data_IF_778286720079
#
_entry.id   IF_778286720079
#
_cell.length_a   1.000
_cell.length_b   1.000
_cell.length_c   1.000
_cell.angle_alpha   90.00
_cell.angle_beta   90.00
_cell.angle_gamma   90.00
#
_symmetry.space_group_name_H-M   'P 1'
#
loop_
_entity.id
_entity.type
_entity.pdbx_description
1 polymer ?
#
# COMPACT_ATOMS: atom_id res chain seq x y z
N UNK A 1 -48.49 -33.79 -36.12
CA UNK A 1 -47.63 -32.85 -35.85
C UNK A 1 -46.56 -32.60 -34.87
N UNK A 2 -45.85 -33.58 -35.95
CA UNK A 2 -44.23 -33.88 -34.64
C UNK A 2 -43.31 -32.28 -34.44
N UNK A 3 -43.82 -31.97 -33.15
CA UNK A 3 -43.57 -30.80 -32.47
C UNK A 3 -41.88 -31.23 -32.43
N UNK A 4 -40.62 -29.75 -32.83
CA UNK A 4 -39.37 -30.40 -32.44
C UNK A 4 -38.75 -30.62 -30.68
N UNK A 5 -39.72 -31.64 -30.04
CA UNK A 5 -39.82 -31.37 -28.99
C UNK A 5 -38.19 -32.34 -28.40
N UNK A 6 -37.64 -33.33 -29.97
CA UNK A 6 -36.42 -33.70 -29.62
C UNK A 6 -35.41 -33.09 -29.67
N UNK A 7 -34.99 -31.72 -30.27
CA UNK A 7 -34.42 -30.95 -30.63
C UNK A 7 -33.83 -30.14 -29.78
N UNK A 8 -31.79 -30.71 -29.77
CA UNK A 8 -31.36 -29.45 -28.68
C UNK A 8 -31.47 -28.14 -29.51
N UNK A 9 -30.64 -27.06 -28.80
CA UNK A 9 -30.33 -25.64 -29.37
C UNK A 9 -29.82 -25.59 -30.25
N UNK A 10 -28.84 -26.50 -30.72
CA UNK A 10 -28.36 -26.43 -32.14
C UNK A 10 -29.48 -27.32 -33.43
N UNK A 11 -30.30 -27.28 -33.11
CA UNK A 11 -31.57 -27.96 -33.90
C UNK A 11 -31.24 -29.46 -34.62
N UNK A 12 -29.83 -30.19 -33.24
CA UNK A 12 -30.07 -31.88 -33.35
C UNK A 12 -30.80 -32.62 -32.63
N UNK A 13 -31.31 -33.72 -33.65
CA UNK A 13 -32.32 -34.51 -33.04
C UNK A 13 -31.82 -35.24 -32.02
N UNK A 14 -32.11 -34.89 -30.54
CA UNK A 14 -31.41 -36.26 -29.58
C UNK A 14 -29.78 -35.74 -29.50
N UNK A 15 -29.20 -34.34 -29.95
CA UNK A 15 -28.36 -33.84 -29.51
C UNK A 15 -28.11 -33.24 -27.55
N UNK A 16 -27.08 -33.05 -28.10
CA UNK A 16 -26.65 -32.61 -26.26
C UNK A 16 -26.42 -31.27 -25.86
N UNK A 17 -26.28 -30.47 -26.80
CA UNK A 17 -26.02 -28.63 -26.75
C UNK A 17 -27.19 -28.46 -25.79
N UNK A 18 -26.93 -27.49 -24.95
CA UNK A 18 -27.88 -26.60 -24.07
C UNK A 18 -27.39 -25.16 -24.19
N UNK A 19 -28.69 -24.38 -24.08
CA UNK A 19 -28.41 -23.15 -23.56
C UNK A 19 -28.09 -22.89 -22.50
N UNK A 20 -27.34 -21.44 -22.73
CA UNK A 20 -26.26 -20.71 -21.37
C UNK A 20 -27.70 -20.47 -20.65
N UNK A 21 -27.18 -19.78 -19.70
CA UNK A 21 -28.03 -19.13 -18.54
C UNK A 21 -28.23 -17.17 -19.40
N UNK A 22 -27.64 -17.19 -20.39
CA UNK A 22 -28.02 -16.05 -21.46
C UNK A 22 -28.69 -16.15 -22.42
N UNK A 23 -29.27 -17.58 -22.77
CA UNK A 23 -29.88 -18.18 -23.54
C UNK A 23 -29.13 -18.62 -24.91
N UNK A 24 -27.63 -17.88 -25.05
CA UNK A 24 -26.95 -18.93 -25.93
C UNK A 24 -26.50 -20.13 -26.09
N UNK A 25 -26.66 -21.08 -27.24
CA UNK A 25 -26.53 -22.46 -27.52
C UNK A 25 -25.15 -22.50 -27.44
N UNK A 26 -24.61 -23.20 -26.16
CA UNK A 26 -23.28 -24.07 -26.04
C UNK A 26 -22.30 -22.65 -25.78
N UNK A 27 -23.17 -21.90 -25.37
CA UNK A 27 -22.52 -20.10 -24.97
C UNK A 27 -21.16 -20.22 -23.96
N UNK A 28 -21.43 -21.31 -22.94
CA UNK A 28 -20.64 -21.43 -21.47
C UNK A 28 -20.94 -20.08 -20.50
N UNK A 29 -21.69 -19.39 -20.15
CA UNK A 29 -21.72 -17.98 -19.94
C UNK A 29 -20.88 -16.72 -20.25
N UNK A 30 -20.41 -17.49 -21.61
CA UNK A 30 -19.13 -16.01 -21.79
C UNK A 30 -19.56 -14.73 -22.09
N UNK A 31 -21.19 -14.48 -22.32
CA UNK A 31 -22.20 -13.25 -22.14
C UNK A 31 -22.04 -12.68 -20.93
N UNK A 32 -21.65 -13.28 -19.75
CA UNK A 32 -21.77 -12.15 -17.96
C UNK A 32 -20.71 -12.55 -17.97
N UNK A 33 -21.24 -11.29 -17.15
CA UNK A 33 -20.21 -10.37 -16.22
C UNK A 33 -19.73 -11.00 -15.11
N UNK A 34 -19.15 -10.51 -14.16
CA UNK A 34 -18.48 -11.21 -13.22
C UNK A 34 -19.72 -11.52 -11.91
N UNK A 35 -20.68 -10.82 -12.05
CA UNK A 35 -21.98 -10.96 -11.62
C UNK A 35 -23.14 -11.54 -11.92
N UNK A 36 -22.80 -12.50 -12.94
CA UNK A 36 -23.36 -13.06 -13.71
C UNK A 36 -24.94 -12.48 -14.24
N UNK A 37 -24.72 -11.32 -14.76
CA UNK A 37 -25.13 -10.79 -15.78
C UNK A 37 -25.79 -10.81 -16.95
N UNK A 38 -26.44 -11.20 -17.67
CA UNK A 38 -26.00 -11.55 -19.18
C UNK A 38 -26.02 -10.22 -20.02
N UNK A 39 -24.86 -9.62 -20.53
CA UNK A 39 -24.36 -8.47 -21.24
C UNK A 39 -23.94 -7.58 -19.96
N UNK A 40 -23.76 -7.76 -18.97
CA UNK A 40 -23.85 -6.68 -18.10
C UNK A 40 -22.10 -5.78 -17.84
N UNK A 41 -22.09 -4.76 -17.43
CA UNK A 41 -20.94 -4.14 -17.34
C UNK A 41 -20.22 -4.26 -15.82
N UNK A 42 -20.45 -4.95 -15.10
CA UNK A 42 -19.42 -5.64 -13.80
C UNK A 42 -18.46 -6.25 -14.18
N UNK A 43 -16.96 -5.64 -13.85
CA UNK A 43 -15.27 -6.40 -14.45
C UNK A 43 -15.07 -7.00 -12.65
N UNK A 44 -13.86 -7.32 -12.88
CA UNK A 44 -13.05 -7.75 -11.85
C UNK A 44 -11.85 -6.68 -11.66
N UNK A 45 -12.20 -6.05 -10.55
CA UNK A 45 -10.52 -5.56 -10.14
C UNK A 45 -9.44 -6.32 -10.33
N UNK A 46 -8.45 -5.91 -10.13
CA UNK A 46 -7.00 -6.21 -9.91
C UNK A 46 -6.92 -7.38 -9.15
N UNK A 47 -7.78 -7.37 -8.01
CA UNK A 47 -8.03 -8.45 -6.86
C UNK A 47 -8.28 -9.38 -7.17
N UNK A 48 -9.25 -9.53 -8.41
CA UNK A 48 -10.18 -10.68 -9.03
C UNK A 48 -11.56 -10.76 -8.24
N UNK A 49 -12.14 -9.35 -7.67
CA UNK A 49 -13.36 -8.59 -7.04
C UNK A 49 -14.00 -8.20 -7.92
N UNK A 50 -15.62 -8.99 -7.90
CA UNK A 50 -16.14 -8.10 -9.02
C UNK A 50 -16.78 -7.01 -8.34
N UNK A 51 -16.80 -5.72 -8.94
CA UNK A 51 -16.65 -4.47 -8.57
C UNK A 51 -16.39 -3.92 -7.48
N UNK A 52 -15.10 -4.48 -7.51
CA UNK A 52 -13.91 -4.28 -6.34
C UNK A 52 -13.16 -2.92 -6.92
N UNK A 53 -12.62 -2.36 -5.69
CA UNK A 53 -11.66 -1.38 -5.69
C UNK A 53 -10.59 -1.52 -6.04
N UNK A 54 -10.15 -2.72 -5.89
CA UNK A 54 -8.33 -3.03 -6.10
C UNK A 54 -7.80 -3.19 -4.76
N UNK A 55 -8.41 -2.98 -3.60
CA UNK A 55 -7.21 -3.03 -2.31
C UNK A 55 -7.48 -4.37 -1.81
N UNK A 56 -8.51 -5.08 -1.93
CA UNK A 56 -8.81 -6.33 -1.16
C UNK A 56 -7.54 -7.55 -0.99
N UNK A 57 -6.51 -7.19 -2.21
CA UNK A 57 -5.18 -7.91 -2.12
C UNK A 57 -4.04 -6.85 -1.87
N UNK A 58 -4.19 -6.27 -1.42
CA UNK A 58 -3.19 -5.66 -1.25
C UNK A 58 -2.23 -5.60 0.44
N UNK A 59 -1.00 -5.67 0.38
CA UNK A 59 -0.01 -6.26 1.11
C UNK A 59 -0.21 -5.17 2.20
N UNK A 60 -0.61 -4.99 3.24
CA UNK A 60 0.02 -4.23 4.57
C UNK A 60 1.81 -4.07 4.85
N UNK A 61 2.13 -2.50 4.04
CA UNK A 61 3.39 -2.40 4.33
C UNK A 61 3.23 -0.96 4.75
N UNK A 62 4.67 -0.90 5.34
CA UNK A 62 5.06 0.99 5.33
C UNK A 62 6.87 0.90 4.83
N UNK A 63 7.23 1.51 4.12
CA UNK A 63 8.60 1.53 3.14
C UNK A 63 8.91 2.68 3.29
N UNK A 64 10.18 3.10 2.80
CA UNK A 64 10.54 3.91 2.78
C UNK A 64 10.54 4.07 0.90
N UNK A 65 10.09 5.65 0.47
CA UNK A 65 10.19 6.15 -0.51
C UNK A 65 10.97 6.85 -1.30
N UNK A 66 11.33 7.92 -1.93
CA UNK A 66 11.82 8.59 -2.71
C UNK A 66 12.95 9.32 -1.49
N UNK A 67 14.10 10.10 -1.79
CA UNK A 67 14.92 10.67 -0.67
C UNK A 67 15.28 12.13 -1.84
N UNK A 68 14.98 13.13 -1.67
CA UNK A 68 15.18 14.52 -2.02
C UNK A 68 15.29 15.87 -0.93
N UNK A 69 16.93 16.44 -1.21
CA UNK A 69 16.69 17.64 -0.53
C UNK A 69 16.65 17.57 0.98
N UNK A 70 16.64 16.41 1.57
CA UNK A 70 16.94 16.47 3.28
C UNK A 70 14.87 16.07 3.27
N UNK A 71 14.20 15.58 2.52
CA UNK A 71 13.22 14.60 2.65
C UNK A 71 13.36 13.08 2.21
N UNK A 72 12.69 12.44 2.84
CA UNK A 72 12.13 10.96 2.56
C UNK A 72 10.81 10.82 2.84
N UNK A 73 10.52 10.37 1.56
CA UNK A 73 8.99 8.99 2.06
C UNK A 73 8.67 8.17 2.29
N UNK A 74 8.05 8.42 3.38
CA UNK A 74 7.34 6.84 3.76
C UNK A 74 5.83 6.81 3.05
N UNK A 75 6.20 5.50 2.62
CA UNK A 75 4.96 4.79 1.78
C UNK A 75 4.15 4.20 2.51
N UNK A 76 3.15 3.87 2.44
CA UNK A 76 1.94 2.61 2.34
C UNK A 76 1.24 1.93 1.11
N UNK A 77 1.12 0.83 1.82
CA UNK A 77 -0.16 -0.26 1.11
C UNK A 77 -0.56 -0.83 2.13
N UNK A 78 -2.24 -0.54 2.28
CA UNK A 78 -2.93 -0.83 2.92
C UNK A 78 -4.14 -1.67 2.53
N UNK A 79 -4.47 -2.65 2.97
CA UNK A 79 -5.79 -3.28 2.28
C UNK A 79 -7.16 -2.51 3.33
N UNK A 80 -6.89 -1.97 4.51
CA UNK A 80 -7.95 -1.35 5.30
C UNK A 80 -7.62 -0.29 5.73
N UNK A 81 -8.69 0.87 5.63
CA UNK A 81 -8.61 2.10 6.07
C UNK A 81 -7.76 2.05 7.55
N UNK A 82 -6.83 3.44 7.52
CA UNK A 82 -6.26 3.25 8.74
C UNK A 82 -6.54 4.52 9.89
N UNK A 83 -6.47 3.90 10.84
CA UNK A 83 -7.68 4.84 11.90
C UNK A 83 -5.97 5.71 12.81
N UNK A 84 -5.10 4.88 12.78
CA UNK A 84 -3.81 5.55 13.31
C UNK A 84 -2.41 4.84 13.22
N UNK A 85 -1.36 5.53 13.32
CA UNK A 85 0.06 4.57 12.70
C UNK A 85 1.23 5.62 14.17
N UNK A 86 2.27 4.84 14.46
CA UNK A 86 3.15 5.17 14.75
C UNK A 86 4.39 3.78 14.11
N UNK A 87 5.49 4.39 14.27
CA UNK A 87 6.93 3.96 13.57
C UNK A 87 7.78 4.40 14.51
N UNK A 88 9.10 3.93 14.32
CA UNK A 88 9.83 4.34 14.76
C UNK A 88 11.27 4.46 13.46
N UNK A 89 12.03 5.31 13.62
CA UNK A 89 13.11 5.23 12.61
C UNK A 89 14.55 5.09 12.86
N UNK A 90 15.39 4.98 12.73
CA UNK A 90 16.85 4.29 13.14
C UNK A 90 17.68 4.99 11.89
N UNK A 91 18.66 5.28 12.04
CA UNK A 91 19.98 6.01 11.44
C UNK A 91 19.58 7.28 10.66
N UNK A 92 18.66 8.19 11.13
CA UNK A 92 18.31 9.40 11.12
C UNK A 92 18.11 10.47 12.25
N UNK A 93 17.66 11.60 12.45
CA UNK A 93 17.11 12.59 13.42
C UNK A 93 16.12 13.14 12.59
N UNK A 94 14.65 13.26 12.53
CA UNK A 94 13.76 13.35 12.06
C UNK A 94 13.72 14.31 12.63
N UNK A 95 13.51 15.74 11.96
CA UNK A 95 13.23 17.41 12.56
C UNK A 95 11.30 16.92 12.15
N UNK A 96 10.92 16.99 11.33
CA UNK A 96 9.48 16.94 11.27
C UNK A 96 9.34 16.04 10.35
N UNK A 97 7.77 15.67 10.94
CA UNK A 97 6.92 14.44 10.04
C UNK A 97 5.95 15.26 9.42
N UNK A 98 5.20 15.47 7.96
CA UNK A 98 4.44 16.40 7.10
C UNK A 98 3.70 15.95 5.85
N UNK A 99 2.70 16.09 5.59
CA UNK A 99 2.30 15.55 4.54
C UNK A 99 1.72 14.54 4.06
N UNK A 100 1.78 14.32 2.85
CA UNK A 100 0.98 12.79 2.17
C UNK A 100 -0.48 12.35 2.83
N UNK A 101 -1.38 11.48 2.70
CA UNK A 101 -1.94 10.58 3.25
C UNK A 101 -2.33 10.98 4.38
N UNK A 102 -1.83 11.29 5.45
CA UNK A 102 -2.20 11.63 6.91
C UNK A 102 -2.57 12.76 7.01
N UNK A 103 -1.57 13.79 6.13
CA UNK A 103 -2.12 15.49 6.13
C UNK A 103 -3.20 15.57 5.38
N UNK A 104 -3.40 15.34 4.25
CA UNK A 104 -4.82 15.69 3.11
C UNK A 104 -5.85 14.83 4.11
N UNK A 105 -5.76 13.93 4.90
CA UNK A 105 -7.33 13.23 5.78
C UNK A 105 -7.45 13.98 7.46
N UNK A 106 -6.28 14.83 7.01
CA UNK A 106 -6.26 16.03 8.36
C UNK A 106 -5.96 15.23 9.70
N UNK A 107 -5.08 14.66 9.94
CA UNK A 107 -4.25 13.83 11.02
C UNK A 107 -3.16 14.55 11.48
N UNK A 108 -2.94 14.86 12.51
CA UNK A 108 -2.17 15.36 13.79
C UNK A 108 -0.93 14.28 13.66
N UNK A 109 0.29 14.64 12.96
CA UNK A 109 1.65 13.79 12.80
C UNK A 109 2.10 14.87 13.86
N UNK A 110 3.15 14.24 14.47
CA UNK A 110 4.25 14.45 15.89
C UNK A 110 5.19 13.55 15.52
N UNK A 111 6.37 13.91 15.38
CA UNK A 111 7.82 13.50 15.32
C UNK A 111 8.14 14.17 17.01
N UNK A 112 8.47 12.82 17.50
CA UNK A 112 8.42 12.79 18.98
C UNK A 112 10.27 12.52 18.93
N UNK A 113 10.80 12.77 20.73
CA UNK A 113 11.77 12.16 20.97
C UNK A 113 12.09 10.85 20.44
N UNK A 114 13.53 10.78 20.30
CA UNK A 114 13.75 9.20 20.17
C UNK A 114 13.00 8.71 18.38
N UNK A 115 13.14 9.51 17.32
CA UNK A 115 12.53 9.48 16.11
C UNK A 115 11.34 8.46 16.03
N UNK A 116 10.45 8.88 16.87
CA UNK A 116 9.12 8.32 16.94
C UNK A 116 8.14 9.29 15.86
N UNK A 117 7.35 8.51 14.89
CA UNK A 117 6.46 9.20 14.44
C UNK A 117 5.34 8.60 14.54
N UNK A 118 4.45 9.03 14.90
CA UNK A 118 3.11 9.08 15.20
C UNK A 118 1.61 9.85 14.32
N UNK A 119 0.80 9.29 13.84
CA UNK A 119 -0.34 9.79 13.30
C UNK A 119 -1.45 9.65 14.09
N UNK A 120 -2.59 10.63 14.07
CA UNK A 120 -3.73 10.49 14.77
C UNK A 120 -4.82 11.10 14.19
N UNK A 121 -6.05 10.89 13.95
CA UNK A 121 -7.30 11.91 14.14
C UNK A 121 -7.89 12.00 15.14
N UNK A 122 -8.24 13.36 15.72
CA UNK A 122 -8.87 13.59 16.91
C UNK A 122 -10.57 14.12 16.20
N UNK A 123 -10.70 13.71 15.13
CA UNK A 123 -12.08 13.92 14.28
C UNK A 123 -12.65 12.58 13.70
N UNK A 124 -11.83 11.63 13.94
CA UNK A 124 -11.71 10.28 13.71
C UNK A 124 -12.12 10.58 12.46
N UNK A 125 -11.34 10.75 11.54
CA UNK A 125 -10.66 10.17 9.85
C UNK A 125 -10.15 9.94 9.88
N UNK A 126 -9.79 8.86 8.72
CA UNK A 126 -9.44 7.98 8.29
C UNK A 126 -8.79 7.88 6.91
N UNK A 127 -7.08 7.48 6.96
CA UNK A 127 -6.70 7.10 5.36
C UNK A 127 -7.37 6.22 5.10
N UNK A 128 -8.08 6.52 3.73
CA UNK A 128 -8.24 5.25 2.86
C UNK A 128 -7.41 4.42 2.55
N UNK A 129 -7.79 2.87 2.44
CA UNK A 129 -7.41 1.74 2.39
C UNK A 129 -6.41 2.20 0.54
N UNK A 130 -5.65 1.64 0.60
CA UNK A 130 -4.96 1.71 -0.94
C UNK A 130 -3.25 1.79 -0.74
N UNK A 131 -2.52 2.50 -1.45
CA UNK A 131 -1.21 3.22 -1.63
C UNK A 131 -0.98 4.47 -1.92
N UNK A 132 0.04 4.48 -1.24
CA UNK A 132 0.36 6.13 -1.51
C UNK A 132 1.94 6.76 -0.57
N UNK A 133 1.85 7.83 -0.99
CA UNK A 133 3.12 8.20 0.31
C UNK A 133 2.04 8.46 1.57
N UNK A 134 2.97 8.17 3.06
CA UNK A 134 1.45 8.62 4.11
C UNK A 134 2.30 9.46 4.64
N UNK A 135 3.55 9.84 4.95
CA UNK A 135 4.01 11.55 5.42
C UNK A 135 5.60 11.33 4.70
N UNK A 136 5.83 12.81 4.90
CA UNK A 136 7.10 13.12 4.00
C UNK A 136 8.19 13.38 6.06
N UNK A 137 9.45 12.96 5.64
CA UNK A 137 10.29 13.04 7.16
C UNK A 137 11.38 14.10 6.78
N UNK A 138 11.66 15.07 7.56
CA UNK A 138 12.85 15.60 7.07
C UNK A 138 13.63 15.54 8.11
N UNK A 139 14.87 15.36 7.72
CA UNK A 139 15.56 14.88 8.26
C UNK A 139 17.29 14.92 8.44
N UNK A 140 17.89 14.85 9.57
CA UNK A 140 19.45 14.79 9.12
C UNK A 140 20.03 13.15 9.24
N UNK A 141 21.12 12.81 8.40
CA UNK A 141 21.58 11.59 8.55
C UNK A 141 22.11 11.86 9.67
N UNK A 142 22.24 10.32 10.24
CA UNK A 142 23.05 10.17 11.47
C UNK A 142 23.92 8.90 11.37
N UNK A 143 23.78 8.01 9.87
CA UNK A 143 24.28 6.61 9.26
C UNK A 143 24.11 7.09 8.07
N UNK A 144 24.67 6.24 7.26
CA UNK A 144 24.51 5.56 5.96
C UNK A 144 23.43 4.90 5.37
N UNK A 145 22.73 4.20 6.40
CA UNK A 145 20.98 3.69 5.92
C UNK A 145 20.04 4.49 7.38
N UNK A 146 19.14 3.90 6.61
CA UNK A 146 17.71 4.14 7.69
C UNK A 146 17.23 3.33 7.88
N UNK A 147 16.60 2.53 8.57
CA UNK A 147 15.06 1.72 8.72
C UNK A 147 14.06 1.94 9.66
N UNK A 148 13.01 1.42 9.41
CA UNK A 148 11.79 1.43 9.94
C UNK A 148 11.54 0.58 10.95
N UNK A 149 10.92 0.87 11.92
CA UNK A 149 10.86 -0.34 13.28
C UNK A 149 10.15 -0.04 14.28
N UNK A 150 9.38 -0.91 15.14
CA UNK A 150 8.16 -0.92 15.77
C UNK A 150 6.94 -0.42 15.19
N UNK A 151 6.63 -0.83 13.95
CA UNK A 151 5.48 -0.56 13.24
C UNK A 151 4.31 -0.61 13.24
N UNK A 152 3.45 0.30 14.43
CA UNK A 152 1.98 0.16 15.09
C UNK A 152 1.00 0.68 14.12
N UNK A 153 0.07 -0.17 13.31
CA UNK A 153 -1.17 0.84 12.74
C UNK A 153 -2.80 0.24 13.12
N UNK A 154 -3.66 1.33 13.11
CA UNK A 154 -4.89 0.87 13.66
C UNK A 154 -5.65 1.25 12.84
N UNK A 155 -7.11 0.15 12.81
CA UNK A 155 -8.27 0.56 12.19
C UNK A 155 -9.38 1.93 12.81
N UNK A 156 -10.45 2.03 12.60
CA UNK A 156 -11.06 3.17 12.92
C UNK A 156 -12.14 2.24 14.04
N UNK A 157 -11.48 1.72 14.64
CA UNK A 157 -11.84 1.04 15.67
C UNK A 157 -11.10 1.07 16.67
N UNK A 158 -9.45 1.20 16.36
CA UNK A 158 -8.69 1.40 17.19
C UNK A 158 -7.92 -0.49 17.72
N UNK A 159 -8.63 -1.35 16.50
CA UNK A 159 -7.93 -2.54 16.20
C UNK A 159 -6.45 -2.40 15.41
N UNK A 160 -6.01 -3.15 15.84
CA UNK A 160 -3.99 -3.38 15.04
C UNK A 160 -4.44 -4.40 14.22
N UNK A 161 -3.47 -3.43 13.19
CA UNK A 161 -3.50 -4.10 11.75
C UNK A 161 -1.96 -4.90 11.65
N UNK A 162 -1.96 -5.92 11.31
CA UNK A 162 -0.65 -6.48 11.20
C UNK A 162 0.35 -5.77 9.97
N UNK A 163 1.31 -4.82 10.19
CA UNK A 163 1.57 -4.38 9.01
C UNK A 163 3.20 -4.80 8.82
N UNK A 164 3.82 -5.12 7.74
CA UNK A 164 5.54 -5.40 8.18
C UNK A 164 6.41 -4.23 6.92
N UNK A 165 7.47 -4.10 7.73
CA UNK A 165 8.29 -2.98 6.78
C UNK A 165 9.03 -3.86 6.14
N UNK A 166 9.50 -2.84 5.15
CA UNK A 166 10.27 -2.89 4.17
C UNK A 166 11.52 -2.98 4.54
N UNK A 167 12.71 -3.57 3.46
CA UNK A 167 13.99 -3.47 3.86
C UNK A 167 14.39 -2.04 4.38
N UNK A 168 15.78 -1.13 5.10
CA UNK A 168 16.14 0.06 5.11
C UNK A 168 16.72 0.47 4.10
N UNK A 169 16.53 1.27 3.98
CA UNK A 169 16.62 2.49 2.83
C UNK A 169 18.69 3.00 3.24
N UNK A 170 19.11 3.05 1.69
CA UNK A 170 20.26 3.93 1.89
C UNK A 170 19.95 5.43 2.08
N UNK A 171 21.07 6.14 3.01
CA UNK A 171 20.78 7.64 2.93
C UNK A 171 21.86 7.94 2.55
N UNK A 172 22.25 9.29 1.26
CA UNK A 172 23.54 10.32 0.98
C UNK A 172 24.16 10.80 2.37
N UNK A 173 25.10 10.42 2.63
CA UNK A 173 25.88 10.72 3.74
C UNK A 173 27.14 10.35 3.31
N UNK A 174 28.14 11.40 3.34
CA UNK A 174 29.56 11.16 3.07
C UNK A 174 29.70 10.82 4.84
N UNK A 175 30.74 9.68 4.85
CA UNK A 175 30.98 9.94 6.37
C UNK A 175 32.65 10.57 6.59
N UNK A 176 33.10 10.94 7.33
CA UNK A 176 34.35 11.37 7.78
C UNK A 176 35.36 10.54 8.46
N UNK A 177 36.13 11.06 8.40
CA UNK A 177 36.80 9.40 9.03
C UNK A 177 36.81 8.70 10.37
N UNK A 178 35.89 9.57 11.45
CA UNK A 178 35.93 9.19 12.71
C UNK A 178 34.23 8.15 12.20
N UNK A 179 34.08 8.11 11.32
CA UNK A 179 32.42 7.90 10.79
C UNK A 179 31.08 8.61 10.95
N UNK A 180 31.76 9.91 10.97
CA UNK A 180 30.24 10.66 11.79
C UNK A 180 30.21 11.39 10.09
N UNK A 181 28.26 11.23 9.55
CA UNK A 181 27.96 12.10 8.60
C UNK A 181 27.82 13.26 8.55
N UNK A 182 28.84 13.74 7.62
CA UNK A 182 29.19 15.19 6.87
C UNK A 182 29.72 15.92 8.20
N UNK A 183 30.95 14.62 8.77
CA UNK A 183 31.41 15.56 9.77
C UNK A 183 32.58 16.05 9.02
N UNK A 184 33.54 16.90 10.08
CA UNK A 184 34.73 17.56 9.68
C UNK A 184 36.06 16.58 10.04
N UNK A 185 36.07 15.65 10.64
CA UNK A 185 37.50 14.89 10.95
C UNK A 185 38.02 14.13 9.50
N UNK A 186 39.61 14.89 9.55
CA UNK A 186 40.43 14.36 8.39
C UNK A 186 41.28 13.71 8.96
N UNK A 187 41.49 12.84 8.03
CA UNK A 187 43.06 12.18 8.50
C UNK A 187 44.02 12.84 8.47
N UNK A 188 44.66 12.82 9.17
CA UNK A 188 46.40 13.51 9.17
C UNK A 188 47.00 13.08 8.21
N UNK A 189 48.68 13.23 8.20
CA UNK A 189 49.82 13.01 7.13
C UNK A 189 49.78 11.39 7.53
N UNK A 190 49.99 11.08 8.45
CA UNK A 190 49.94 9.59 9.24
C UNK A 190 49.12 8.42 9.18
N UNK A 191 47.70 8.90 8.59
CA UNK A 191 46.49 8.20 8.08
C UNK A 191 45.67 7.68 9.39
N UNK A 192 45.93 8.71 10.57
CA UNK A 192 45.31 8.70 11.85
C UNK A 192 44.16 9.78 11.75
N UNK A 193 42.54 9.48 12.15
CA UNK A 193 41.39 10.15 12.53
C UNK A 193 41.20 11.18 13.56
#
# INVERSE_FOLDING_TARGET
>A
DGGNADQDCAGVCNGDSALDDCGVCDGGNADQDCAGVCNGESALDDCGVCDGDGTSCLENIISFGNSSDGILEVLYSSSSDIGGFQFTVSGMDVLEASGGAAEDAGFTISSGTADIVLGFSFDGNLISAGSGVLTNLSFVPVSTEACLSNIIVSDSNANGLEFNSASCTDLDCVLDCAGVCFGDSLLDDCGVC
#
